data_IF_877325890413
#
_entry.id   IF_877325890413
#
_cell.length_a   1.000
_cell.length_b   1.000
_cell.length_c   1.000
_cell.angle_alpha   90.00
_cell.angle_beta   90.00
_cell.angle_gamma   90.00
#
_symmetry.space_group_name_H-M   'P 1'
#
loop_
_entity.id
_entity.type
_entity.pdbx_description
1 polymer ?
#
# COMPACT_ATOMS: atom_id res chain seq x y z
N UNK A 1 0.50 25.73 50.08
CA UNK A 1 -0.22 24.61 49.89
C UNK A 1 -1.17 25.38 48.39
N UNK A 2 -0.14 24.32 47.81
CA UNK A 2 -0.46 25.26 45.90
C UNK A 2 -1.70 23.97 45.53
N UNK A 3 -3.04 24.31 45.47
CA UNK A 3 -4.06 23.40 44.77
C UNK A 3 -3.48 23.11 43.45
N UNK A 4 -3.23 21.91 43.26
CA UNK A 4 -3.19 21.78 41.68
C UNK A 4 -4.90 21.55 41.00
N UNK A 5 -4.67 22.64 40.08
CA UNK A 5 -6.14 22.63 39.82
C UNK A 5 -6.40 21.57 38.49
N UNK A 6 -7.57 20.84 39.01
CA UNK A 6 -7.79 19.74 37.85
C UNK A 6 -7.78 20.27 36.39
N UNK A 7 -6.84 19.63 35.44
CA UNK A 7 -6.46 19.81 34.13
C UNK A 7 -8.36 18.85 33.59
N UNK A 8 -8.80 20.30 33.32
CA UNK A 8 -10.23 19.82 32.12
C UNK A 8 -9.46 18.84 31.40
N UNK A 9 -9.76 18.00 30.91
CA UNK A 9 -9.33 16.95 29.84
C UNK A 9 -10.11 18.04 28.48
N UNK A 10 -9.33 18.26 27.57
CA UNK A 10 -9.50 18.47 26.28
C UNK A 10 -10.53 17.86 25.47
N UNK A 11 -11.51 18.32 25.24
CA UNK A 11 -12.74 17.98 24.25
C UNK A 11 -11.83 17.11 23.12
N UNK A 12 -12.59 15.99 22.74
CA UNK A 12 -12.05 15.39 21.40
C UNK A 12 -13.11 16.11 20.47
N UNK A 13 -12.83 16.96 19.75
CA UNK A 13 -13.69 17.24 18.85
C UNK A 13 -13.90 17.20 17.49
N UNK A 14 -12.90 16.14 16.96
CA UNK A 14 -12.92 15.35 15.64
C UNK A 14 -14.11 14.46 16.28
N UNK A 15 -13.86 13.37 17.30
CA UNK A 15 -15.23 12.43 17.49
C UNK A 15 -17.04 13.39 17.56
N UNK A 16 -16.31 14.85 17.79
CA UNK A 16 -18.07 15.51 18.06
C UNK A 16 -18.97 15.32 16.97
N UNK A 17 -20.04 15.00 17.13
CA UNK A 17 -21.48 15.10 16.43
C UNK A 17 -21.39 16.34 15.13
N UNK A 18 -21.16 15.94 13.77
CA UNK A 18 -21.33 16.90 12.81
C UNK A 18 -22.95 17.83 12.50
N UNK A 19 -23.12 18.14 12.49
CA UNK A 19 -24.72 19.24 12.34
C UNK A 19 -24.82 19.34 10.53
N UNK A 20 -23.67 19.17 9.91
CA UNK A 20 -23.89 18.98 8.24
C UNK A 20 -24.33 18.14 7.77
N UNK A 21 -24.43 16.80 8.67
CA UNK A 21 -24.84 15.72 7.56
C UNK A 21 -23.89 15.08 6.67
N UNK A 22 -22.97 15.54 6.29
CA UNK A 22 -22.21 15.06 5.43
C UNK A 22 -20.89 13.96 5.55
N UNK A 23 -21.37 13.14 4.69
CA UNK A 23 -20.48 11.66 4.48
C UNK A 23 -19.35 12.41 3.39
N UNK A 24 -18.02 11.74 3.81
CA UNK A 24 -16.93 11.67 3.06
C UNK A 24 -16.57 10.67 2.88
N UNK A 25 -16.54 10.18 1.44
CA UNK A 25 -16.08 8.55 0.93
C UNK A 25 -14.59 8.53 0.81
N UNK A 26 -13.58 9.01 0.75
CA UNK A 26 -12.33 8.67 1.35
C UNK A 26 -11.66 9.90 1.88
N UNK A 27 -11.33 9.49 3.55
CA UNK A 27 -10.26 10.95 4.39
C UNK A 27 -9.20 10.19 4.86
N UNK A 28 -7.93 10.83 4.77
CA UNK A 28 -7.21 9.96 5.17
C UNK A 28 -5.66 10.51 5.47
N UNK A 29 -4.27 9.97 4.72
CA UNK A 29 -3.07 9.93 4.82
C UNK A 29 -2.64 9.63 3.17
N UNK A 30 -1.52 10.31 3.00
CA UNK A 30 -1.18 10.28 1.40
C UNK A 30 0.40 10.21 1.20
N UNK A 31 0.62 9.25 0.55
CA UNK A 31 2.38 9.19 0.37
C UNK A 31 3.42 9.39 1.53
N UNK A 32 3.16 8.16 2.93
CA UNK A 32 3.62 7.94 4.05
C UNK A 32 4.50 7.00 3.56
N UNK A 33 6.18 7.51 3.54
CA UNK A 33 7.18 6.39 3.35
C UNK A 33 7.34 5.74 4.96
N UNK A 34 7.70 4.70 4.84
CA UNK A 34 7.23 3.64 5.47
C UNK A 34 8.28 2.42 5.22
N UNK A 35 9.55 1.92 6.34
CA UNK A 35 10.55 0.95 6.08
C UNK A 35 9.58 -0.43 6.83
N UNK A 36 9.50 -1.26 5.03
CA UNK A 36 9.06 -2.63 6.05
C UNK A 36 9.71 -3.74 4.89
N UNK A 37 9.42 -5.25 5.37
CA UNK A 37 9.78 -6.18 5.32
C UNK A 37 9.17 -7.36 4.32
N UNK A 38 9.55 -7.41 3.56
CA UNK A 38 8.61 -8.33 2.48
C UNK A 38 9.14 -10.10 2.47
N UNK A 39 8.04 -10.72 2.95
CA UNK A 39 8.33 -12.52 2.64
C UNK A 39 8.92 -12.79 1.40
N UNK A 40 9.92 -13.20 1.19
CA UNK A 40 10.29 -14.35 -0.41
C UNK A 40 9.04 -15.56 -0.20
N UNK A 41 8.96 -15.50 -1.51
CA UNK A 41 7.84 -17.12 -1.44
C UNK A 41 9.32 -18.13 -0.82
N UNK A 42 10.47 -18.04 -0.69
CA UNK A 42 11.49 -19.01 -0.27
C UNK A 42 12.07 -18.72 1.28
N UNK A 43 11.37 -18.14 1.75
CA UNK A 43 11.41 -17.32 3.22
C UNK A 43 12.26 -16.28 3.91
N UNK A 44 13.05 -16.17 2.51
CA UNK A 44 13.60 -15.16 2.80
C UNK A 44 13.04 -14.03 2.73
N UNK A 45 13.59 -13.22 3.22
CA UNK A 45 13.25 -11.34 4.02
C UNK A 45 14.31 -10.17 3.22
N UNK A 46 13.69 -9.48 2.19
CA UNK A 46 13.98 -8.10 1.79
C UNK A 46 13.39 -6.92 2.96
N UNK A 47 14.69 -6.04 2.78
CA UNK A 47 14.01 -4.87 3.12
C UNK A 47 14.01 -3.83 2.60
N UNK A 48 12.90 -3.12 2.34
CA UNK A 48 12.34 -2.20 1.25
C UNK A 48 11.85 -1.02 2.17
N UNK A 49 11.45 0.14 1.07
CA UNK A 49 10.64 1.59 1.34
C UNK A 49 9.59 1.34 1.25
N UNK A 50 8.09 1.54 1.75
CA UNK A 50 7.09 1.50 0.99
C UNK A 50 6.61 3.04 1.44
N UNK A 51 5.20 3.13 0.09
CA UNK A 51 4.65 4.17 -0.02
C UNK A 51 3.41 3.94 0.15
N UNK A 52 2.76 4.22 1.27
CA UNK A 52 1.28 4.37 1.60
C UNK A 52 0.74 4.88 1.79
N UNK A 53 -0.68 4.84 0.74
CA UNK A 53 -1.71 5.88 0.80
C UNK A 53 -2.83 5.04 1.82
N UNK A 54 -3.47 5.76 2.74
CA UNK A 54 -4.67 5.02 3.62
C UNK A 54 -5.81 5.87 3.97
N UNK A 55 -6.90 5.03 3.70
CA UNK A 55 -8.01 5.56 3.75
C UNK A 55 -9.13 5.33 4.28
N UNK A 56 -9.88 5.66 4.76
CA UNK A 56 -11.61 5.44 5.39
C UNK A 56 -12.18 6.44 5.20
N UNK A 57 -13.68 5.49 5.05
CA UNK A 57 -15.11 6.48 4.76
C UNK A 57 -15.12 7.34 6.23
N UNK A 58 -15.83 8.30 6.17
CA UNK A 58 -16.53 9.27 7.57
C UNK A 58 -18.11 9.23 7.36
N UNK A 59 -17.97 8.47 8.07
CA UNK A 59 -19.67 8.82 8.01
C UNK A 59 -20.36 10.48 8.30
N UNK A 60 -21.51 10.51 7.56
CA UNK A 60 -22.15 11.88 8.39
C UNK A 60 -22.34 12.29 9.41
N UNK A 61 -22.30 11.36 10.35
CA UNK A 61 -22.65 12.08 11.71
C UNK A 61 -21.49 12.06 12.79
N UNK A 62 -19.77 12.09 12.07
CA UNK A 62 -18.74 12.28 12.13
C UNK A 62 -18.32 13.27 11.64
N UNK A 63 -17.46 14.53 12.67
CA UNK A 63 -16.95 15.51 11.81
C UNK A 63 -15.55 15.60 11.35
N UNK A 64 -14.55 14.27 11.64
CA UNK A 64 -12.98 14.49 11.54
C UNK A 64 -12.97 12.69 11.80
N UNK A 65 -11.90 12.44 11.51
CA UNK A 65 -10.76 11.49 12.02
C UNK A 65 -9.78 11.90 12.88
N UNK A 66 -9.29 11.16 13.41
CA UNK A 66 -7.73 11.15 13.97
C UNK A 66 -6.57 10.66 12.66
N UNK A 67 -6.25 12.30 12.13
CA UNK A 67 -4.42 11.48 11.61
C UNK A 67 -3.26 10.44 12.19
N UNK A 68 -3.04 10.94 13.50
CA UNK A 68 -2.13 9.96 14.10
C UNK A 68 -2.36 9.26 14.29
N UNK A 69 -3.65 8.05 14.41
CA UNK A 69 -3.86 6.74 14.45
C UNK A 69 -3.41 5.91 13.10
N UNK A 70 -3.81 6.60 12.03
CA UNK A 70 -2.78 5.88 11.17
C UNK A 70 -1.39 5.58 10.91
N UNK A 71 -0.72 6.84 11.86
CA UNK A 71 0.67 6.50 11.75
C UNK A 71 1.03 5.40 12.69
N UNK A 72 0.04 5.26 13.95
CA UNK A 72 0.01 4.19 15.04
C UNK A 72 -0.15 2.88 14.47
N UNK A 73 -0.77 2.87 13.30
CA UNK A 73 -1.34 1.43 12.87
C UNK A 73 -0.13 1.00 12.17
N UNK A 74 0.76 2.19 11.16
CA UNK A 74 1.77 1.43 10.90
C UNK A 74 2.93 1.02 11.54
N UNK A 75 3.39 1.80 12.29
CA UNK A 75 4.32 1.44 13.89
C UNK A 75 3.98 0.75 14.80
N UNK A 76 2.40 -0.21 14.50
CA UNK A 76 2.05 -1.37 15.50
C UNK A 76 2.69 -2.50 14.85
N UNK A 77 2.31 -2.42 13.40
CA UNK A 77 2.60 -4.09 12.68
C UNK A 77 4.13 -3.65 12.59
N UNK A 78 4.78 -5.36 12.97
CA UNK A 78 6.32 -5.76 13.18
C UNK A 78 6.72 -5.60 11.62
N UNK A 79 6.60 -4.28 10.96
CA UNK A 79 7.20 -4.08 9.92
C UNK A 79 7.38 -5.58 8.62
N UNK A 80 7.04 -6.35 9.15
CA UNK A 80 6.64 -7.20 8.23
C UNK A 80 5.16 -7.52 7.18
N UNK A 81 5.55 -7.50 5.86
CA UNK A 81 4.07 -7.42 5.09
C UNK A 81 4.32 -8.43 4.43
N UNK A 82 3.17 -9.19 4.42
CA UNK A 82 2.94 -10.25 3.54
C UNK A 82 1.29 -10.12 2.85
N UNK A 83 0.83 -11.01 1.83
CA UNK A 83 -0.58 -10.76 1.49
C UNK A 83 -1.58 -10.81 2.76
N UNK A 84 -1.12 -12.08 4.04
CA UNK A 84 -1.72 -12.42 4.72
C UNK A 84 -2.08 -11.59 5.91
N UNK A 85 -0.82 -10.48 6.39
CA UNK A 85 -0.68 -9.92 7.33
C UNK A 85 -1.16 -8.43 6.85
N UNK A 86 -2.03 -8.61 5.34
CA UNK A 86 -2.72 -7.31 4.84
C UNK A 86 -3.83 -6.93 5.28
N UNK A 87 -4.55 -7.97 5.43
CA UNK A 87 -5.82 -8.17 6.22
C UNK A 87 -6.37 -7.68 7.17
N UNK A 88 -5.42 -8.32 8.15
CA UNK A 88 -5.75 -7.85 9.76
C UNK A 88 -5.06 -6.23 9.87
N UNK A 89 -4.47 -5.93 9.00
CA UNK A 89 -3.80 -4.41 9.38
C UNK A 89 -4.88 -3.65 9.15
N UNK A 90 -5.49 -3.97 7.54
CA UNK A 90 -6.70 -3.32 7.30
C UNK A 90 -7.94 -2.90 8.34
N UNK A 91 -8.17 -4.74 8.59
CA UNK A 91 -9.17 -4.72 9.94
C UNK A 91 -9.46 -4.09 10.91
N UNK A 92 -7.59 -3.70 11.35
CA UNK A 92 -7.11 -2.97 12.95
C UNK A 92 -7.56 -1.32 12.14
N UNK A 93 -7.32 -1.08 10.90
CA UNK A 93 -7.52 0.60 10.59
C UNK A 93 -8.89 0.77 10.64
N UNK A 94 -9.89 0.28 9.73
CA UNK A 94 -11.07 0.60 10.36
C UNK A 94 -11.71 0.26 11.59
N UNK A 95 -11.62 -0.38 12.58
CA UNK A 95 -11.76 -0.49 14.00
C UNK A 95 -11.44 0.19 14.42
N UNK A 96 -9.93 0.84 14.54
CA UNK A 96 -9.61 2.30 14.95
C UNK A 96 -10.53 3.28 15.05
N UNK A 97 -10.09 3.63 13.62
CA UNK A 97 -10.69 4.60 12.73
C UNK A 97 -12.46 4.85 12.94
N UNK A 98 -13.32 3.40 13.52
CA UNK A 98 -14.67 3.95 13.74
C UNK A 98 -15.37 3.71 12.35
N UNK A 99 -14.39 3.70 11.07
CA UNK A 99 -15.01 3.06 9.81
C UNK A 99 -15.78 2.31 9.58
N UNK A 100 -16.47 2.23 8.56
CA UNK A 100 -17.33 1.05 7.82
C UNK A 100 -16.36 0.30 6.82
N UNK A 101 -16.03 1.71 6.14
CA UNK A 101 -15.03 1.24 4.54
C UNK A 101 -13.88 1.54 4.80
N UNK A 102 -12.95 0.81 4.44
CA UNK A 102 -11.17 1.12 4.46
C UNK A 102 -10.26 0.83 2.92
N UNK A 103 -9.71 1.92 2.73
CA UNK A 103 -8.66 1.53 1.68
C UNK A 103 -7.61 1.70 1.73
N UNK A 104 -6.98 0.46 1.29
CA UNK A 104 -4.41 0.85 2.06
C UNK A 104 -4.41 0.79 0.76
N UNK A 105 -3.56 1.55 0.37
CA UNK A 105 -2.56 1.07 -0.86
C UNK A 105 -1.39 1.50 -0.50
N UNK A 106 -0.31 0.09 -0.88
CA UNK A 106 1.39 0.22 -0.57
C UNK A 106 1.76 -0.32 -1.50
N UNK A 107 2.83 0.78 -2.02
CA UNK A 107 3.80 0.72 -2.99
C UNK A 107 4.97 0.51 -2.94
N UNK A 108 5.97 -0.45 -3.44
CA UNK A 108 7.29 -1.02 -3.24
C UNK A 108 8.24 -1.41 -3.76
N UNK A 109 9.44 -0.85 -3.99
CA UNK A 109 10.34 -1.92 -4.86
C UNK A 109 10.73 -3.30 -4.47
N UNK A 110 10.42 -4.09 -5.05
CA UNK A 110 10.72 -5.51 -5.13
C UNK A 110 11.98 -6.39 -6.25
N UNK A 111 12.99 -6.81 -5.20
CA UNK A 111 14.32 -7.42 -6.36
C UNK A 111 14.48 -8.26 -6.22
N UNK A 112 14.52 -9.14 -7.45
CA UNK A 112 14.81 -10.16 -8.06
C UNK A 112 16.37 -10.07 -8.17
N UNK A 113 17.10 -11.42 -8.46
CA UNK A 113 18.14 -11.66 -8.90
C UNK A 113 18.12 -12.53 -10.11
N UNK A 114 18.49 -12.72 -11.37
CA UNK A 114 18.59 -12.91 -12.03
C UNK A 114 19.84 -13.24 -13.17
N UNK A 115 20.23 -13.89 -13.22
CA UNK A 115 21.26 -14.76 -13.93
C UNK A 115 21.49 -14.66 -15.48
N UNK A 116 22.23 -14.10 -16.01
CA UNK A 116 22.39 -13.51 -17.77
C UNK A 116 22.45 -15.00 -18.68
N UNK A 117 21.64 -15.10 -19.69
CA UNK A 117 21.28 -16.90 -20.00
C UNK A 117 22.79 -17.20 -20.31
N UNK A 118 23.46 -16.55 -20.84
CA UNK A 118 24.89 -16.50 -21.94
C UNK A 118 26.12 -16.80 -20.69
N UNK A 119 26.20 -15.82 -20.03
CA UNK A 119 27.41 -15.10 -18.88
C UNK A 119 27.41 -16.09 -17.59
N UNK A 120 25.90 -16.27 -17.33
CA UNK A 120 25.97 -16.39 -16.32
C UNK A 120 25.82 -15.27 -14.88
N UNK A 121 26.25 -13.92 -15.28
CA UNK A 121 26.47 -12.81 -14.21
C UNK A 121 25.21 -12.97 -13.90
N UNK A 122 24.92 -12.66 -12.65
CA UNK A 122 23.61 -12.12 -11.93
C UNK A 122 23.58 -10.62 -11.81
N UNK A 123 22.26 -10.19 -11.76
CA UNK A 123 22.54 -8.83 -11.71
C UNK A 123 21.09 -8.94 -11.23
N UNK A 124 20.72 -7.62 -10.12
CA UNK A 124 19.63 -7.57 -9.30
C UNK A 124 18.75 -6.75 -10.52
N UNK A 125 16.86 -6.96 -10.07
CA UNK A 125 16.49 -6.25 -11.22
C UNK A 125 15.29 -5.97 -10.09
N UNK A 126 15.19 -4.68 -10.20
CA UNK A 126 13.48 -4.07 -9.21
C UNK A 126 12.60 -3.97 -10.26
N UNK A 127 11.60 -4.52 -9.57
CA UNK A 127 9.98 -4.70 -9.78
C UNK A 127 9.16 -3.58 -9.08
N UNK A 128 8.42 -3.08 -9.58
CA UNK A 128 7.47 -2.24 -8.79
C UNK A 128 6.45 -2.95 -8.06
N UNK A 129 5.63 -3.36 -6.83
CA UNK A 129 4.99 -3.96 -6.62
C UNK A 129 4.00 -3.03 -5.79
N UNK A 130 2.84 -2.74 -5.61
CA UNK A 130 1.51 -2.46 -5.55
C UNK A 130 0.76 -3.30 -4.82
N UNK A 131 0.15 -3.47 -3.35
CA UNK A 131 -0.49 -3.97 -2.86
C UNK A 131 -1.93 -3.40 -2.42
N UNK A 132 -2.70 -3.62 -2.92
CA UNK A 132 -4.50 -2.55 -2.72
C UNK A 132 -5.54 -3.42 -1.66
N UNK A 133 -5.74 -3.26 -0.42
CA UNK A 133 -6.69 -4.25 -0.20
C UNK A 133 -7.39 -2.75 0.15
N UNK A 134 -8.79 -3.39 -0.06
CA UNK A 134 -10.12 -2.37 0.94
C UNK A 134 -11.44 -3.19 1.56
N UNK A 135 -12.12 -2.56 2.06
CA UNK A 135 -12.95 -3.02 2.82
C UNK A 135 -14.36 -2.32 2.80
N UNK A 136 -15.15 -3.13 2.52
CA UNK A 136 -16.46 -2.80 1.57
C UNK A 136 -17.74 -2.59 3.01
N UNK A 137 -18.63 -1.78 2.82
CA UNK A 137 -19.85 -1.55 3.96
C UNK A 137 -19.88 -3.25 3.28
N UNK A 138 -20.18 -3.61 5.35
CA UNK A 138 -21.05 -4.66 5.14
C UNK A 138 -19.20 -5.86 5.71
N UNK A 139 -18.28 -5.67 5.80
CA UNK A 139 -16.82 -6.16 6.43
C UNK A 139 -15.95 -7.00 4.86
N UNK A 140 -16.69 -7.02 3.62
CA UNK A 140 -16.09 -7.97 2.64
C UNK A 140 -15.00 -7.15 2.41
N UNK A 141 -13.71 -7.89 2.28
CA UNK A 141 -12.12 -7.51 2.21
C UNK A 141 -12.00 -8.47 0.42
N UNK A 142 -11.46 -7.11 -0.15
CA UNK A 142 -10.86 -7.40 -1.59
C UNK A 142 -9.33 -7.31 -1.47
N UNK A 143 -8.90 -7.85 -1.90
CA UNK A 143 -7.18 -7.49 -2.23
C UNK A 143 -6.75 -7.71 -3.75
N UNK A 144 -6.08 -6.43 -4.36
CA UNK A 144 -5.93 -6.77 -5.47
C UNK A 144 -4.25 -6.67 -5.12
N UNK A 145 -3.02 -7.26 -6.52
CA UNK A 145 -1.81 -7.20 -6.26
C UNK A 145 -1.95 -6.61 -7.94
N UNK A 146 -0.43 -5.68 -7.86
CA UNK A 146 -0.05 -4.96 -9.53
C UNK A 146 1.46 -4.69 -9.17
N UNK A 147 1.80 -5.49 -10.45
CA UNK A 147 3.42 -5.43 -11.00
C UNK A 147 3.64 -4.96 -11.98
N UNK A 148 4.31 -3.66 -11.90
CA UNK A 148 5.05 -3.31 -13.21
C UNK A 148 6.34 -4.09 -13.54
N UNK A 149 6.49 -4.67 -14.44
CA UNK A 149 7.26 -5.29 -14.98
C UNK A 149 8.14 -4.79 -16.13
N UNK A 150 9.14 -4.40 -16.10
CA UNK A 150 9.96 -3.59 -16.76
C UNK A 150 10.57 -5.24 -18.37
N UNK A 151 10.52 -5.10 -19.25
CA UNK A 151 10.28 -5.68 -20.63
C UNK A 151 10.88 -5.52 -21.98
N UNK A 152 12.21 -6.30 -22.52
CA UNK A 152 12.59 -5.37 -23.68
C UNK A 152 11.93 -6.23 -24.54
N UNK A 153 11.47 -5.65 -26.14
CA UNK A 153 10.90 -6.44 -27.44
C UNK A 153 12.09 -5.65 -28.18
N UNK A 154 12.16 -6.90 -29.38
CA UNK A 154 12.64 -6.56 -30.77
C UNK A 154 11.96 -5.83 -31.77
N UNK A 155 12.61 -4.09 -32.03
CA UNK A 155 11.78 -3.43 -32.82
C UNK A 155 11.57 -4.44 -34.58
N UNK A 156 10.34 -5.03 -34.80
CA UNK A 156 10.01 -5.85 -35.61
C UNK A 156 10.26 -4.90 -36.99
N UNK A 157 10.05 -3.57 -37.29
CA UNK A 157 10.33 -2.72 -38.29
C UNK A 157 11.40 -2.47 -38.51
N UNK A 158 12.74 -2.30 -37.48
CA UNK A 158 14.27 -2.23 -37.78
C UNK A 158 14.86 -3.69 -38.04
N UNK A 159 14.14 -4.61 -37.58
CA UNK A 159 14.78 -6.37 -38.33
C UNK A 159 14.47 -6.17 -39.75
N UNK A 160 13.30 -5.69 -40.43
CA UNK A 160 13.48 -6.10 -41.51
C UNK A 160 14.09 -5.08 -42.30
N UNK A 161 15.20 -3.59 -42.15
CA UNK A 161 16.01 -3.27 -42.67
C UNK A 161 17.51 -3.41 -41.90
N UNK A 162 18.03 -4.03 -41.23
CA UNK A 162 18.85 -4.47 -39.99
C UNK A 162 19.64 -5.63 -40.31
N UNK A 163 21.02 -5.66 -41.58
CA UNK A 163 21.39 -6.86 -41.74
C UNK A 163 22.07 -7.53 -40.44
N UNK A 164 22.18 -7.38 -39.17
CA UNK A 164 22.61 -7.22 -38.26
C UNK A 164 22.11 -7.35 -36.95
N UNK A 165 20.80 -7.21 -36.89
CA UNK A 165 19.58 -7.17 -35.77
C UNK A 165 19.20 -5.46 -36.09
N UNK A 166 18.08 -5.86 -34.72
CA UNK A 166 17.26 -4.69 -34.55
C UNK A 166 17.71 -3.81 -33.19
N UNK A 167 17.43 -2.83 -33.14
CA UNK A 167 17.42 -2.04 -31.85
C UNK A 167 16.35 -2.69 -30.68
N UNK A 168 16.74 -2.72 -29.23
CA UNK A 168 15.51 -3.21 -28.52
C UNK A 168 14.65 -2.20 -28.45
N UNK A 169 13.35 -2.26 -27.51
CA UNK A 169 12.32 -1.26 -27.31
C UNK A 169 12.26 -1.66 -25.60
N UNK A 170 12.41 -0.48 -25.16
CA UNK A 170 11.82 -0.86 -23.85
C UNK A 170 10.19 -0.61 -23.25
N UNK A 171 9.86 -1.42 -22.77
CA UNK A 171 8.42 -1.62 -22.44
C UNK A 171 8.15 -1.73 -20.89
N UNK A 172 6.84 -1.42 -20.43
CA UNK A 172 6.47 -1.92 -19.18
C UNK A 172 5.21 -2.50 -19.31
N UNK A 173 5.12 -3.82 -18.62
CA UNK A 173 3.51 -4.50 -18.43
C UNK A 173 3.17 -4.51 -16.95
N UNK A 174 1.99 -3.88 -16.80
CA UNK A 174 1.15 -4.38 -15.65
C UNK A 174 0.85 -5.16 -15.93
N UNK A 175 0.66 -6.23 -14.51
CA UNK A 175 0.28 -7.28 -14.12
C UNK A 175 -0.62 -7.18 -12.94
N UNK A 176 -1.87 -6.92 -13.16
CA UNK A 176 -2.85 -7.35 -12.01
C UNK A 176 -3.55 -8.46 -11.60
N UNK A 177 -3.45 -8.72 -10.44
CA UNK A 177 -4.13 -10.21 -9.73
C UNK A 177 -5.22 -9.41 -8.83
N UNK A 178 -5.96 -10.54 -8.46
CA UNK A 178 -7.28 -10.35 -7.68
C UNK A 178 -7.47 -11.05 -6.89
N UNK A 179 -7.84 -11.42 -5.37
CA UNK A 179 -7.69 -12.19 -4.42
C UNK A 179 -9.25 -11.88 -3.91
N UNK A 180 -10.52 -12.88 -4.19
CA UNK A 180 -11.75 -13.00 -3.01
C UNK A 180 -11.41 -13.94 -2.03
N UNK A 181 -11.40 -13.08 -0.88
CA UNK A 181 -10.90 -14.28 -0.13
C UNK A 181 -12.15 -14.41 1.07
#
# INVERSE_FOLDING_TARGET
MTTCEAHNPIPDVQNSADSRQLAINKVGIKSIRHPIKVQDKNGGVQHTIAVFNMYVGLPHNFKGTHMSRFVEILNSHEREISVESFEPMLREMVKKLEAETGHVEMTFPYFINKAAPVSGVQSLMDYEVTFIGEIHEGGVYEFTMKVVVPVTSLCPCSKKISAYGAHNQRSHVTEIGRAHV
#
